data_IF_762931256841
#
_entry.id   IF_762931256841
#
_cell.length_a   1.000
_cell.length_b   1.000
_cell.length_c   1.000
_cell.angle_alpha   90.00
_cell.angle_beta   90.00
_cell.angle_gamma   90.00
#
_symmetry.space_group_name_H-M   'P 1'
#
loop_
_entity.id
_entity.type
_entity.pdbx_description
1 polymer ?
#
# COMPACT_ATOMS: atom_id res chain seq x y z
N UNK A 1 -2.97 -52.52 28.95
CA UNK A 1 -3.48 -50.94 28.50
C UNK A 1 -2.12 -49.98 29.01
N UNK A 2 -1.65 -49.94 28.01
CA UNK A 2 -0.12 -48.81 27.89
C UNK A 2 -0.52 -47.57 27.66
N UNK A 3 -0.56 -46.44 28.57
CA UNK A 3 -0.79 -45.29 28.80
C UNK A 3 0.73 -44.48 28.48
N UNK A 4 0.74 -44.61 27.08
CA UNK A 4 1.91 -43.50 26.33
C UNK A 4 1.86 -41.85 27.31
N UNK A 5 2.51 -41.76 28.41
CA UNK A 5 2.91 -40.24 29.18
C UNK A 5 3.75 -39.78 27.89
N UNK A 6 2.86 -38.56 27.02
CA UNK A 6 3.45 -37.68 26.14
C UNK A 6 4.30 -36.86 27.20
N UNK A 7 5.65 -36.90 27.68
CA UNK A 7 6.13 -35.56 28.34
C UNK A 7 6.98 -34.76 27.02
N UNK A 8 6.60 -33.79 26.43
CA UNK A 8 7.93 -33.31 25.49
C UNK A 8 8.85 -32.40 26.41
N UNK A 9 9.38 -32.85 27.20
CA UNK A 9 10.70 -31.64 27.88
C UNK A 9 11.45 -31.43 26.80
N UNK A 10 11.25 -29.76 26.97
CA UNK A 10 11.70 -28.67 26.17
C UNK A 10 13.31 -29.09 26.46
N UNK A 11 13.75 -28.64 25.51
CA UNK A 11 15.45 -28.65 25.39
C UNK A 11 16.09 -27.58 26.20
N UNK A 12 17.12 -27.31 27.08
CA UNK A 12 17.66 -26.22 27.65
C UNK A 12 18.05 -24.97 26.36
N UNK A 13 18.49 -25.34 24.97
CA UNK A 13 18.31 -25.34 24.19
C UNK A 13 16.94 -24.37 23.21
N UNK A 14 16.25 -24.98 23.19
CA UNK A 14 14.97 -24.81 23.09
C UNK A 14 14.38 -23.23 23.88
N UNK A 15 14.94 -23.50 25.35
CA UNK A 15 14.49 -22.35 26.23
C UNK A 15 15.09 -21.32 26.51
N UNK A 16 16.61 -21.08 25.72
CA UNK A 16 17.70 -20.33 25.34
C UNK A 16 16.80 -19.84 24.15
N UNK A 17 17.05 -20.24 23.36
CA UNK A 17 16.63 -19.80 21.73
C UNK A 17 14.90 -18.71 22.04
N UNK A 18 14.47 -19.31 23.49
CA UNK A 18 13.11 -18.30 23.40
C UNK A 18 13.28 -17.30 24.12
N UNK A 19 13.99 -17.28 24.79
CA UNK A 19 15.09 -16.05 25.97
C UNK A 19 15.60 -14.99 25.04
N UNK A 20 15.90 -15.25 23.94
CA UNK A 20 16.97 -14.59 23.27
C UNK A 20 15.99 -13.84 22.14
N UNK A 21 14.93 -14.80 21.47
CA UNK A 21 13.78 -13.86 20.70
C UNK A 21 13.03 -13.29 21.71
N UNK A 22 12.58 -13.55 22.47
CA UNK A 22 11.80 -12.54 23.58
C UNK A 22 12.87 -11.31 23.99
N UNK A 23 14.11 -11.70 24.43
CA UNK A 23 14.97 -10.27 24.00
C UNK A 23 15.00 -9.78 23.38
N UNK A 24 14.86 -9.72 21.46
CA UNK A 24 15.20 -8.96 20.43
C UNK A 24 13.83 -8.56 20.54
N UNK A 25 12.72 -9.38 20.64
CA UNK A 25 11.65 -8.60 20.62
C UNK A 25 11.41 -7.62 21.58
N UNK A 26 12.22 -7.69 22.99
CA UNK A 26 11.59 -6.63 23.75
C UNK A 26 12.42 -5.39 23.27
N UNK A 27 13.43 -5.62 22.88
CA UNK A 27 14.22 -4.53 22.37
C UNK A 27 13.87 -3.60 21.38
N UNK A 28 13.36 -4.30 20.34
CA UNK A 28 12.77 -3.80 19.39
C UNK A 28 11.81 -3.19 19.13
N UNK A 29 10.32 -3.62 20.51
CA UNK A 29 10.06 -2.98 21.12
C UNK A 29 9.82 -1.27 21.79
N UNK A 30 11.30 -1.69 22.42
CA UNK A 30 11.92 -0.57 22.93
C UNK A 30 11.97 0.52 22.14
N UNK A 31 13.06 -0.24 20.87
CA UNK A 31 13.50 1.16 20.21
C UNK A 31 12.74 1.79 19.58
N UNK A 32 11.02 0.78 18.75
CA UNK A 32 9.85 1.48 18.05
C UNK A 32 9.41 2.74 19.09
N UNK A 33 8.91 2.38 20.36
CA UNK A 33 8.54 2.84 21.49
C UNK A 33 8.90 4.46 21.79
N UNK A 34 10.30 4.44 21.61
CA UNK A 34 11.57 6.31 21.41
C UNK A 34 10.44 7.08 19.78
N UNK A 35 10.35 6.00 19.41
CA UNK A 35 10.32 6.61 17.74
C UNK A 35 9.17 7.08 17.49
N UNK A 36 8.11 6.19 18.14
CA UNK A 36 6.64 6.20 17.39
C UNK A 36 5.92 7.41 18.94
N UNK A 37 6.70 7.72 19.64
CA UNK A 37 6.24 8.71 20.36
C UNK A 37 4.90 9.74 20.43
N UNK A 38 4.54 10.24 18.65
CA UNK A 38 3.61 11.07 18.92
C UNK A 38 2.25 10.32 19.00
N UNK A 39 1.67 11.85 19.56
CA UNK A 39 0.37 11.58 20.52
C UNK A 39 -0.56 10.39 19.78
N UNK A 40 -1.21 10.26 18.69
CA UNK A 40 -1.83 9.86 17.58
C UNK A 40 -1.70 8.37 17.98
N UNK A 41 -0.53 7.86 17.40
CA UNK A 41 0.07 6.58 17.57
C UNK A 41 -0.01 5.87 18.25
N UNK A 42 0.17 6.71 20.00
CA UNK A 42 0.34 6.08 21.22
C UNK A 42 -1.45 5.98 21.44
N UNK A 43 -1.76 7.13 21.28
CA UNK A 43 -3.38 6.85 21.66
C UNK A 43 -4.07 5.80 20.87
N UNK A 44 -4.12 5.59 19.31
CA UNK A 44 -4.66 4.49 18.94
C UNK A 44 -4.32 2.95 19.91
N UNK A 45 -2.96 2.86 19.60
CA UNK A 45 -2.44 1.60 20.33
C UNK A 45 -2.70 1.35 21.82
N UNK A 46 -3.27 2.54 22.61
CA UNK A 46 -3.82 2.56 23.79
C UNK A 46 -5.02 2.19 23.74
N UNK A 47 -6.49 2.50 22.78
CA UNK A 47 -7.54 2.10 22.65
C UNK A 47 -7.62 0.45 22.13
N UNK A 48 -6.73 0.09 21.12
CA UNK A 48 -6.49 -1.68 20.82
C UNK A 48 -6.18 -2.14 21.76
N UNK A 49 -5.03 -1.63 22.31
CA UNK A 49 -4.90 -2.53 23.86
C UNK A 49 -5.51 -3.24 24.82
N UNK A 50 -6.44 -2.09 25.14
CA UNK A 50 -7.80 -1.86 25.79
C UNK A 50 -8.70 -2.65 25.45
N UNK A 51 -8.65 -2.96 24.43
CA UNK A 51 -10.14 -3.68 23.31
C UNK A 51 -11.48 -2.70 23.54
N UNK A 52 -10.76 -0.97 23.50
CA UNK A 52 -11.48 -0.16 22.99
C UNK A 52 -12.37 0.16 21.52
N UNK A 53 -11.56 0.02 20.67
CA UNK A 53 -11.89 -0.17 19.42
C UNK A 53 -11.79 -1.76 19.24
N UNK A 54 -12.79 -2.76 18.70
CA UNK A 54 -13.18 -4.22 17.93
C UNK A 54 -13.57 -4.04 17.01
N UNK A 55 -13.51 -4.96 16.06
CA UNK A 55 -13.97 -4.98 14.95
C UNK A 55 -13.40 -4.80 13.60
N UNK A 56 -13.18 -5.63 12.90
CA UNK A 56 -12.18 -4.99 11.36
C UNK A 56 -12.95 -3.60 10.88
N UNK A 57 -13.85 -2.82 10.96
CA UNK A 57 -13.93 -1.91 9.98
C UNK A 57 -13.64 -0.78 11.03
N UNK A 58 -14.12 -0.53 12.42
CA UNK A 58 -13.69 0.17 13.22
C UNK A 58 -11.80 0.09 13.64
N UNK A 59 -11.17 -0.84 14.09
CA UNK A 59 -9.95 -0.91 13.35
C UNK A 59 -9.13 -0.59 12.21
N UNK A 60 -9.75 -0.81 11.13
CA UNK A 60 -9.22 -0.25 9.99
C UNK A 60 -9.33 1.20 9.47
N UNK A 61 -10.78 1.98 10.06
CA UNK A 61 -10.99 3.46 9.88
C UNK A 61 -9.83 4.01 11.19
N UNK A 62 -9.93 3.91 12.11
CA UNK A 62 -9.06 4.44 13.07
C UNK A 62 -7.57 3.92 12.37
N UNK A 63 -6.84 3.50 11.72
CA UNK A 63 -5.61 3.07 11.27
C UNK A 63 -5.78 4.27 10.64
N UNK A 64 -6.55 3.66 9.24
CA UNK A 64 -6.45 5.49 8.11
C UNK A 64 -5.91 6.73 8.68
N UNK A 65 -7.42 6.85 9.71
CA UNK A 65 -7.30 8.49 10.39
C UNK A 65 -5.54 8.51 11.03
N UNK A 66 -4.70 7.63 11.57
CA UNK A 66 -3.94 8.27 11.69
C UNK A 66 -2.58 7.79 11.25
N UNK A 67 -2.86 6.80 9.91
CA UNK A 67 -1.86 7.11 8.66
C UNK A 67 -1.83 8.57 8.03
N UNK A 68 -3.22 9.25 7.75
CA UNK A 68 -3.63 10.72 7.36
C UNK A 68 -2.94 11.62 7.94
N UNK A 69 -3.23 11.64 9.45
CA UNK A 69 -2.57 12.42 10.34
C UNK A 69 -0.85 11.97 10.22
N UNK A 70 -0.24 10.98 10.41
CA UNK A 70 1.03 10.69 10.27
C UNK A 70 1.74 11.51 8.78
N UNK A 71 1.02 11.03 7.64
CA UNK A 71 1.57 11.97 6.24
C UNK A 71 1.33 13.51 6.57
N UNK A 72 0.31 14.10 7.02
CA UNK A 72 0.09 15.26 7.26
C UNK A 72 1.79 16.00 8.15
N UNK A 73 2.13 15.34 9.40
CA UNK A 73 2.92 15.95 10.14
C UNK A 73 4.28 14.93 9.31
N UNK A 74 4.39 14.33 8.85
CA UNK A 74 5.33 13.82 8.29
C UNK A 74 6.46 14.68 7.72
N UNK A 75 7.90 14.97 8.20
CA UNK A 75 9.04 15.52 7.65
C UNK A 75 9.74 14.35 6.70
N UNK A 76 9.64 14.71 5.20
CA UNK A 76 10.49 13.76 4.37
C UNK A 76 11.18 14.50 3.46
N UNK A 77 12.15 13.84 2.84
CA UNK A 77 12.66 14.51 1.91
C UNK A 77 12.98 13.71 0.26
N UNK A 78 12.43 12.77 0.89
CA UNK A 78 11.78 11.41 -0.60
C UNK A 78 10.89 10.90 -0.14
N UNK A 79 9.82 10.17 -1.18
CA UNK A 79 8.50 9.33 -1.57
C UNK A 79 9.21 8.07 -0.77
N UNK A 80 10.16 7.93 -0.71
CA UNK A 80 10.66 6.25 -0.51
C UNK A 80 10.94 6.53 1.18
N UNK A 81 11.27 7.94 1.80
CA UNK A 81 11.64 8.09 3.01
C UNK A 81 10.15 7.78 3.84
N UNK A 82 9.15 8.67 2.78
CA UNK A 82 7.61 8.47 3.22
C UNK A 82 6.79 7.16 3.79
N UNK A 83 7.29 6.43 2.98
CA UNK A 83 6.65 4.93 2.94
C UNK A 83 7.55 4.30 3.64
N UNK A 84 8.04 4.25 3.99
CA UNK A 84 9.79 4.13 5.29
C UNK A 84 8.76 4.18 6.73
N UNK A 85 8.64 5.58 6.51
CA UNK A 85 7.73 6.06 8.08
C UNK A 85 6.48 5.15 7.85
N UNK A 86 5.42 4.92 7.10
CA UNK A 86 4.28 4.39 6.97
C UNK A 86 4.63 2.61 7.73
N UNK A 87 5.16 2.30 6.73
CA UNK A 87 5.77 0.41 7.09
C UNK A 87 5.99 0.49 8.89
N UNK A 88 6.92 1.21 8.70
CA UNK A 88 7.40 1.30 10.12
C UNK A 88 6.78 1.76 11.27
N UNK A 89 5.17 2.40 11.52
CA UNK A 89 3.99 2.76 11.99
C UNK A 89 3.14 1.69 11.67
N UNK A 90 3.21 0.48 10.97
CA UNK A 90 2.41 -0.48 10.89
C UNK A 90 2.90 -1.98 11.01
N UNK A 91 4.33 -2.05 11.52
CA UNK A 91 5.04 -3.04 11.95
C UNK A 91 4.82 -2.80 13.88
N UNK A 92 5.31 -1.49 13.81
CA UNK A 92 4.91 -1.14 15.57
C UNK A 92 3.26 -1.43 15.89
N UNK A 93 2.40 -1.11 15.27
CA UNK A 93 1.14 -1.36 15.19
C UNK A 93 0.87 -2.97 15.50
N UNK A 94 0.93 -3.40 14.43
CA UNK A 94 1.10 -4.85 14.37
C UNK A 94 1.92 -6.02 15.88
N UNK A 95 2.79 -5.39 16.04
CA UNK A 95 3.51 -6.23 16.93
C UNK A 95 3.16 -5.95 18.51
N UNK A 96 2.22 -4.91 18.38
CA UNK A 96 1.39 -5.02 19.77
C UNK A 96 -0.20 -5.28 20.07
N UNK A 97 -0.63 -5.32 18.52
CA UNK A 97 -2.09 -5.66 18.25
C UNK A 97 -2.02 -7.11 17.11
N UNK A 98 -1.08 -8.05 17.11
CA UNK A 98 -0.69 -9.58 16.53
C UNK A 98 -1.87 -10.08 16.01
N UNK A 99 -3.10 -9.56 16.81
CA UNK A 99 -4.74 -10.92 16.35
C UNK A 99 -5.20 -9.32 15.31
N UNK A 100 -5.26 -8.37 14.93
CA UNK A 100 -5.62 -7.31 14.30
C UNK A 100 -4.59 -7.35 13.21
N UNK A 101 -4.48 -8.22 12.05
CA UNK A 101 -4.24 -8.35 10.53
C UNK A 101 -4.69 -7.22 10.07
N UNK A 102 -6.01 -6.45 10.15
CA UNK A 102 -6.48 -5.45 9.56
C UNK A 102 -5.53 -3.82 9.45
N UNK A 103 -4.47 -3.84 10.78
CA UNK A 103 -3.88 -2.99 10.59
C UNK A 103 -3.14 -3.41 9.06
N UNK A 104 -2.05 -4.30 9.09
CA UNK A 104 -1.28 -4.42 8.40
C UNK A 104 -1.89 -4.13 6.99
N UNK A 105 -2.96 -4.98 6.46
CA UNK A 105 -3.73 -4.68 5.65
C UNK A 105 -3.62 -3.36 5.18
N UNK A 106 -4.47 -2.71 5.89
CA UNK A 106 -4.83 -0.93 5.99
C UNK A 106 -3.26 -0.38 5.68
N UNK A 107 -2.37 -0.35 6.35
CA UNK A 107 -0.96 -0.25 5.63
C UNK A 107 -0.88 -0.12 4.67
N UNK A 108 -0.55 -1.16 3.80
CA UNK A 108 -0.55 -2.18 2.72
C UNK A 108 -1.12 -1.26 1.21
N UNK A 109 -2.44 -0.60 1.92
CA UNK A 109 -3.62 -0.33 0.89
C UNK A 109 -2.82 0.99 0.97
N UNK A 110 -2.68 1.66 1.80
CA UNK A 110 -2.40 3.23 1.76
C UNK A 110 -1.15 3.12 0.74
N UNK A 111 -0.34 2.57 1.47
CA UNK A 111 1.20 2.61 0.39
C UNK A 111 0.81 2.44 -0.73
N UNK A 112 0.06 1.41 -1.70
CA UNK A 112 0.09 1.13 -2.55
C UNK A 112 -0.90 2.38 -3.14
N UNK A 113 -1.86 2.69 -2.49
CA UNK A 113 -2.34 3.80 -3.18
C UNK A 113 -1.68 5.27 -3.39
N UNK A 114 -0.73 5.66 -2.44
CA UNK A 114 0.37 7.05 -2.67
C UNK A 114 1.32 6.19 -3.91
N UNK A 115 1.50 4.94 -4.01
CA UNK A 115 2.35 4.69 -5.01
C UNK A 115 1.81 5.15 -6.24
N UNK A 116 0.43 4.87 -6.54
CA UNK A 116 0.10 5.22 -7.55
C UNK A 116 -0.39 6.59 -7.92
N UNK A 117 -0.29 7.60 -6.80
CA UNK A 117 -0.59 8.87 -6.85
C UNK A 117 0.40 9.65 -7.36
N UNK A 118 1.79 8.73 -6.65
CA UNK A 118 3.23 9.31 -7.13
C UNK A 118 3.60 8.83 -8.51
N UNK A 119 3.18 7.99 -9.03
CA UNK A 119 3.55 7.49 -10.67
C UNK A 119 2.39 8.21 -11.40
N UNK A 120 1.45 8.36 -11.20
CA UNK A 120 0.46 9.32 -12.11
C UNK A 120 1.27 10.88 -11.86
N UNK A 121 1.18 11.43 -10.74
CA UNK A 121 1.93 12.90 -10.96
C UNK A 121 3.39 12.63 -11.55
N UNK A 122 4.65 11.56 -11.42
CA UNK A 122 5.74 11.59 -12.19
C UNK A 122 5.55 11.54 -13.48
N UNK A 123 4.29 10.82 -13.98
CA UNK A 123 4.14 10.64 -15.65
C UNK A 123 3.98 12.01 -16.12
N UNK A 124 2.48 12.84 -15.13
CA UNK A 124 2.45 14.50 -15.52
C UNK A 124 3.44 15.06 -15.86
N UNK A 125 4.58 14.92 -14.89
CA UNK A 125 5.84 15.88 -14.95
C UNK A 125 6.44 15.61 -16.13
N UNK A 126 7.11 14.32 -16.44
CA UNK A 126 7.82 14.16 -17.44
C UNK A 126 6.75 14.31 -18.79
N UNK A 127 5.68 14.39 -19.24
CA UNK A 127 4.84 14.77 -20.33
C UNK A 127 4.72 16.00 -20.17
N UNK A 128 5.05 17.02 -19.41
CA UNK A 128 4.67 18.35 -19.05
C UNK A 128 6.14 18.60 -19.16
N UNK A 129 6.85 18.15 -19.70
CA UNK A 129 8.97 18.78 -19.39
C UNK A 129 9.27 18.45 -20.72
N UNK A 130 8.34 17.43 -21.61
CA UNK A 130 8.86 17.20 -23.08
C UNK A 130 8.03 18.01 -23.93
N UNK A 131 6.62 18.85 -24.08
CA UNK A 131 6.17 19.88 -24.57
C UNK A 131 6.66 20.87 -24.69
N UNK A 132 7.36 21.56 -23.14
CA UNK A 132 8.33 22.97 -23.23
C UNK A 132 9.51 22.70 -23.79
N UNK A 133 10.36 21.43 -23.79
CA UNK A 133 11.79 21.10 -24.33
C UNK A 133 11.34 21.57 -26.59
N UNK A 134 10.19 21.16 -26.79
CA UNK A 134 9.90 21.23 -28.10
C UNK A 134 9.50 22.25 -28.58
N UNK A 135 9.05 23.52 -27.65
CA UNK A 135 9.06 25.01 -28.05
C UNK A 135 10.25 25.84 -27.91
N UNK A 136 11.18 25.01 -27.51
CA UNK A 136 12.23 26.07 -27.24
C UNK A 136 13.30 25.74 -28.52
N UNK A 137 13.32 24.62 -29.62
CA UNK A 137 13.57 24.86 -30.37
C UNK A 137 12.95 25.11 -31.84
N UNK A 138 12.74 26.16 -31.76
CA UNK A 138 12.74 27.89 -33.03
C UNK A 138 14.38 28.23 -33.37
N UNK A 139 14.69 27.33 -34.36
CA UNK A 139 15.91 27.64 -35.28
C UNK A 139 16.31 27.02 -36.16
N UNK A 140 15.68 26.42 -36.92
CA UNK A 140 16.24 26.34 -38.50
C UNK A 140 15.15 25.15 -39.11
N UNK A 141 14.78 26.04 -40.37
CA UNK A 141 13.66 25.54 -41.55
C UNK A 141 14.41 24.92 -41.73
N UNK A 142 13.47 23.44 -42.20
CA UNK A 142 13.42 22.65 -43.45
C UNK A 142 11.71 22.10 -43.90
N UNK A 143 11.28 22.58 -44.02
CA UNK A 143 9.96 21.34 -44.71
C UNK A 143 9.82 20.05 -45.00
N UNK A 144 9.28 19.55 -44.25
CA UNK A 144 8.54 18.05 -44.84
C UNK A 144 6.86 18.15 -44.81
N UNK A 145 6.19 17.94 -45.47
CA UNK A 145 4.44 17.79 -44.54
C UNK A 145 4.85 16.50 -45.57
N UNK A 146 3.97 15.56 -44.01
CA UNK A 146 3.79 14.47 -44.31
C UNK A 146 2.21 13.80 -43.44
N UNK A 147 1.29 14.08 -43.68
CA UNK A 147 -0.04 13.74 -43.67
C UNK A 147 -0.20 12.18 -43.53
N UNK A 148 -0.35 11.53 -42.09
CA UNK A 148 -0.51 10.09 -41.76
C UNK A 148 -1.35 10.56 -40.52
N UNK A 149 -2.68 10.67 -41.31
CA UNK A 149 -3.45 10.29 -39.88
C UNK A 149 -4.17 9.09 -39.93
N UNK A 150 -3.86 8.79 -38.19
CA UNK A 150 -4.55 7.44 -38.15
C UNK A 150 -4.65 7.08 -36.37
N UNK A 151 -5.77 8.24 -36.20
CA UNK A 151 -7.03 7.28 -35.70
C UNK A 151 -6.58 6.38 -34.60
N UNK A 152 -7.02 6.49 -33.13
CA UNK A 152 -7.63 5.21 -31.92
C UNK A 152 -6.66 4.65 -31.16
N UNK A 153 -6.31 4.08 -29.97
CA UNK A 153 -7.48 3.67 -28.97
C UNK A 153 -7.68 4.23 -27.64
N UNK A 154 -8.54 4.43 -27.10
CA UNK A 154 -8.86 4.49 -25.60
C UNK A 154 -8.71 3.31 -25.59
N UNK A 155 -7.88 2.35 -24.76
CA UNK A 155 -7.71 1.22 -23.83
C UNK A 155 -8.21 0.98 -23.01
N UNK A 156 -10.27 0.61 -23.12
CA UNK A 156 -10.22 0.23 -21.66
C UNK A 156 -9.74 -1.04 -20.85
N UNK A 157 -9.80 -0.60 -19.53
CA UNK A 157 -8.92 -1.42 -18.87
C UNK A 157 -10.25 -2.64 -18.48
N UNK A 158 -10.24 -3.64 -19.17
CA UNK A 158 -11.36 -4.91 -18.71
C UNK A 158 -9.94 -5.75 -16.99
N UNK A 159 -11.02 -5.85 -15.82
CA UNK A 159 -10.27 -6.44 -14.96
C UNK A 159 -9.93 -7.80 -15.04
N UNK A 160 -8.99 -7.95 -15.83
CA UNK A 160 -8.08 -9.61 -16.30
C UNK A 160 -6.85 -9.58 -15.52
N UNK A 161 -7.06 -9.58 -14.00
CA UNK A 161 -5.68 -9.38 -13.46
C UNK A 161 -5.12 -10.93 -13.75
N UNK A 162 -5.62 -11.69 -14.47
CA UNK A 162 -4.82 -13.39 -14.11
C UNK A 162 -3.82 -13.25 -15.47
N UNK A 163 -4.09 -13.07 -16.39
CA UNK A 163 -3.33 -13.04 -17.69
C UNK A 163 -1.98 -12.01 -18.38
N UNK A 164 -1.90 -10.82 -17.35
CA UNK A 164 -1.14 -10.12 -17.42
C UNK A 164 0.59 -10.59 -16.44
N UNK A 165 -0.02 -10.95 -15.14
CA UNK A 165 0.60 -11.59 -14.36
C UNK A 165 1.75 -12.44 -14.63
N UNK A 166 1.65 -13.61 -15.28
CA UNK A 166 1.91 -14.82 -15.98
C UNK A 166 2.67 -14.45 -16.88
N UNK A 167 2.14 -13.49 -18.13
CA UNK A 167 3.06 -13.19 -19.03
C UNK A 167 4.82 -12.34 -19.04
N UNK A 168 4.55 -11.69 -17.44
CA UNK A 168 5.42 -10.46 -16.97
C UNK A 168 6.50 -12.01 -16.69
N UNK A 169 5.96 -13.04 -16.38
CA UNK A 169 6.45 -13.76 -15.28
C UNK A 169 7.39 -14.86 -16.56
N UNK A 170 6.60 -15.61 -17.35
CA UNK A 170 7.46 -16.23 -18.37
C UNK A 170 7.94 -15.70 -19.39
N UNK A 171 7.75 -14.36 -19.42
CA UNK A 171 9.05 -13.35 -20.10
C UNK A 171 10.29 -13.41 -20.13
N UNK A 172 10.63 -14.23 -18.99
CA UNK A 172 12.43 -14.34 -18.86
C UNK A 172 12.84 -15.31 -20.71
N UNK A 173 13.00 -14.39 -21.64
CA UNK A 173 13.29 -15.36 -22.36
C UNK A 173 14.74 -16.41 -22.27
N UNK A 174 15.66 -17.41 -22.31
CA UNK A 174 16.59 -18.28 -22.18
C UNK A 174 17.71 -17.83 -23.13
N UNK A 175 19.06 -17.57 -22.44
CA UNK A 175 20.09 -16.86 -22.93
C UNK A 175 20.42 -18.27 -24.18
N UNK A 176 20.33 -17.39 -25.48
CA UNK A 176 21.01 -17.80 -26.78
C UNK A 176 21.89 -16.52 -27.21
N UNK A 177 23.31 -16.85 -26.93
CA UNK A 177 24.51 -16.19 -27.18
C UNK A 177 24.34 -16.06 -28.75
N UNK A 178 24.03 -14.93 -29.17
CA UNK A 178 25.16 -14.32 -30.60
C UNK A 178 24.07 -12.97 -30.62
N UNK A 179 24.91 -11.58 -30.80
CA UNK A 179 24.89 -10.32 -31.69
C UNK A 179 24.30 -9.52 -31.15
N UNK A 180 24.47 -8.60 -30.45
CA UNK A 180 24.30 -6.95 -30.73
C UNK A 180 23.37 -7.34 -29.03
N UNK A 181 23.99 -7.06 -27.81
CA UNK A 181 23.26 -5.69 -27.03
C UNK A 181 23.20 -4.72 -27.18
N UNK A 182 21.59 -3.74 -27.52
CA UNK A 182 20.90 -2.93 -27.09
C UNK A 182 20.58 -2.93 -25.83
N UNK A 183 21.59 -2.65 -25.05
CA UNK A 183 20.99 -2.57 -23.59
C UNK A 183 19.72 -0.89 -23.61
N UNK A 184 18.43 -1.60 -23.59
CA UNK A 184 17.22 -0.55 -23.11
C UNK A 184 17.79 -0.05 -22.26
N UNK A 185 18.86 0.64 -21.87
CA UNK A 185 19.20 1.22 -21.06
C UNK A 185 17.56 2.72 -20.82
N UNK A 186 17.08 2.40 -19.75
CA UNK A 186 16.23 3.87 -19.47
C UNK A 186 17.21 4.83 -19.28
N UNK A 187 16.51 5.77 -20.29
CA UNK A 187 17.62 7.14 -20.52
C UNK A 187 18.02 7.96 -19.33
N UNK A 188 19.65 7.80 -19.20
CA UNK A 188 20.21 8.51 -17.91
C UNK A 188 18.87 9.58 -17.63
N UNK A 189 18.84 10.18 -18.65
CA UNK A 189 18.04 12.02 -18.49
C UNK A 189 16.50 11.33 -17.47
N UNK A 190 16.07 10.01 -18.15
CA UNK A 190 14.67 10.03 -17.21
C UNK A 190 15.00 9.90 -15.69
N UNK A 191 16.06 9.18 -15.84
CA UNK A 191 16.26 8.69 -14.23
C UNK A 191 16.64 9.42 -13.19
N UNK A 192 17.62 10.55 -13.77
CA UNK A 192 17.67 11.87 -13.18
C UNK A 192 16.41 12.56 -13.20
N UNK A 193 15.56 12.62 -13.93
CA UNK A 193 14.05 13.33 -13.83
C UNK A 193 13.44 13.48 -12.56
N UNK A 194 12.97 11.65 -12.29
CA UNK A 194 12.40 10.92 -11.55
C UNK A 194 13.22 11.25 -10.28
N UNK A 195 14.43 11.37 -9.94
CA UNK A 195 15.13 11.90 -9.14
C UNK A 195 14.88 12.73 -8.56
N UNK A 196 15.05 14.01 -9.42
CA UNK A 196 14.65 15.44 -9.06
C UNK A 196 13.11 15.33 -8.51
N UNK A 197 12.13 14.65 -8.89
CA UNK A 197 11.05 14.88 -9.29
C UNK A 197 10.65 14.13 -7.66
N UNK A 198 11.62 13.01 -7.22
CA UNK A 198 11.63 12.63 -5.77
C UNK A 198 11.89 13.22 -4.73
N UNK A 199 12.57 14.36 -5.07
CA UNK A 199 13.56 14.98 -3.94
C UNK A 199 12.45 16.42 -3.64
N UNK A 200 11.27 16.45 -4.56
CA UNK A 200 10.48 17.61 -4.40
C UNK A 200 8.86 16.83 -4.14
N UNK A 201 8.87 15.49 -3.46
CA UNK A 201 8.12 14.83 -3.19
C UNK A 201 7.19 15.41 -1.83
N UNK A 202 7.63 16.62 -1.54
CA UNK A 202 6.76 17.05 -0.37
C UNK A 202 5.91 17.82 -1.03
N UNK A 203 5.63 18.18 -2.31
CA UNK A 203 4.97 19.27 -3.10
C UNK A 203 3.58 18.29 -3.45
N UNK A 204 3.47 16.76 -3.37
CA UNK A 204 2.46 15.96 -3.42
C UNK A 204 1.70 15.72 -2.21
N UNK A 205 2.39 16.41 -1.18
CA UNK A 205 1.62 16.35 0.36
C UNK A 205 0.23 16.18 0.20
N UNK A 206 -0.47 17.50 0.08
CA UNK A 206 -1.75 17.71 -0.36
C UNK A 206 -2.13 16.31 -1.17
N UNK A 207 -2.47 16.01 -2.07
CA UNK A 207 -2.72 14.54 -3.22
C UNK A 207 -2.60 13.49 -2.36
N UNK A 208 -1.54 13.32 -1.36
CA UNK A 208 -1.66 11.78 -0.60
C UNK A 208 -2.76 12.18 0.53
N UNK A 209 -3.21 13.31 1.06
CA UNK A 209 -3.63 13.79 2.45
C UNK A 209 -5.15 13.24 1.37
N UNK A 210 -5.35 13.98 0.35
CA UNK A 210 -6.56 13.63 -0.42
C UNK A 210 -6.82 12.07 -0.50
N UNK A 211 -6.39 11.46 -1.08
CA UNK A 211 -6.22 10.12 -1.88
C UNK A 211 -6.43 9.26 -0.53
N UNK A 212 -5.70 9.59 0.61
CA UNK A 212 -6.42 8.80 1.55
C UNK A 212 -7.40 8.95 2.60
N UNK A 213 -7.72 10.36 2.17
CA UNK A 213 -9.18 10.68 3.10
C UNK A 213 -10.31 9.64 2.04
N UNK A 214 -10.37 10.05 0.50
CA UNK A 214 -11.28 9.35 -0.22
C UNK A 214 -11.38 7.54 0.65
N UNK A 215 -10.13 6.89 1.00
CA UNK A 215 -10.24 5.59 0.94
C UNK A 215 -10.65 5.21 2.37
N UNK A 216 -10.42 6.68 3.03
CA UNK A 216 -11.55 6.28 4.41
C UNK A 216 -12.97 6.92 4.13
N UNK A 217 -13.29 7.79 3.48
CA UNK A 217 -14.85 7.35 3.44
C UNK A 217 -15.52 6.33 2.49
N UNK A 218 -14.71 5.98 1.28
CA UNK A 218 -15.23 4.80 0.89
C UNK A 218 -15.40 3.49 1.66
N UNK A 219 -14.43 3.45 2.46
CA UNK A 219 -14.12 2.23 3.45
C UNK A 219 -15.61 2.28 4.97
N UNK A 220 -16.19 3.40 4.83
CA UNK A 220 -17.00 4.31 5.63
C UNK A 220 -18.14 3.45 5.06
N UNK A 221 -18.30 3.43 2.97
CA UNK A 221 -19.57 3.06 2.81
C UNK A 221 -19.76 1.66 2.45
N UNK A 222 -18.56 0.68 2.59
CA UNK A 222 -18.15 -0.34 2.21
C UNK A 222 -19.63 -1.49 2.72
N UNK A 223 -20.04 -1.00 3.89
CA UNK A 223 -21.18 -1.61 4.93
C UNK A 223 -22.48 -1.48 3.92
N UNK A 224 -22.64 -0.30 3.72
CA UNK A 224 -24.13 0.18 3.25
C UNK A 224 -23.99 -0.76 1.76
N UNK A 225 -22.87 -0.64 0.64
CA UNK A 225 -22.77 -0.83 -0.45
C UNK A 225 -23.44 -2.63 -0.84
N UNK A 226 -22.83 -3.43 0.87
CA UNK A 226 -22.56 -4.94 0.65
C UNK A 226 -24.20 -4.90 1.54
N UNK A 227 -24.78 -4.19 2.04
CA UNK A 227 -26.23 -4.23 2.94
C UNK A 227 -26.98 -3.68 1.21
N UNK A 228 -27.03 -2.97 0.67
CA UNK A 228 -27.78 -3.01 -0.48
C UNK A 228 -27.79 -3.80 -1.22
N UNK A 229 -26.50 -4.71 -1.81
CA UNK A 229 -26.18 -5.56 -2.79
C UNK A 229 -27.05 -7.16 -2.43
N UNK A 230 -26.98 -7.27 -0.58
CA UNK A 230 -27.65 -8.40 -0.26
C UNK A 230 -29.27 -8.30 -0.28
N UNK A 231 -29.77 -7.49 -0.63
CA UNK A 231 -31.04 -7.35 -0.85
C UNK A 231 -31.42 -7.99 -1.92
N UNK A 232 -30.80 -7.98 -2.90
CA UNK A 232 -31.10 -8.82 -4.51
C UNK A 232 -30.95 -10.63 -4.16
N UNK A 233 -30.37 -10.80 -2.92
CA UNK A 233 -29.48 -12.22 -2.70
C UNK A 233 -30.68 -12.72 -1.79
N UNK A 234 -30.74 -12.44 -0.94
CA UNK A 234 -31.79 -12.80 0.25
C UNK A 234 -33.14 -12.47 0.17
N UNK A 235 -33.77 -13.83 0.21
CA UNK A 235 -35.33 -13.99 -0.08
C UNK A 235 -35.54 -14.71 0.77
N UNK A 236 -37.14 -14.92 1.03
CA UNK A 236 -37.98 -15.33 1.98
C UNK A 236 -37.84 -17.03 1.96
N UNK A 237 -37.50 -17.42 3.14
CA UNK A 237 -37.84 -19.25 3.47
C UNK A 237 -36.23 -19.66 3.50
N UNK A 238 -35.14 -18.50 3.10
CA UNK A 238 -33.60 -19.49 3.79
C UNK A 238 -33.02 -19.63 4.86
N UNK A 239 -32.96 -20.67 5.48
CA UNK A 239 -32.44 -21.02 6.48
C UNK A 239 -31.27 -20.01 7.07
N UNK A 240 -31.19 -19.02 8.09
CA UNK A 240 -29.55 -18.36 8.61
C UNK A 240 -28.45 -19.11 9.36
N UNK A 241 -27.66 -19.48 8.91
CA UNK A 241 -26.73 -19.85 9.52
C UNK A 241 -26.06 -18.81 10.38
N UNK A 242 -25.90 -18.78 11.88
CA UNK A 242 -25.34 -17.56 12.46
C UNK A 242 -23.87 -17.63 12.58
N UNK A 243 -22.56 -16.47 12.28
CA UNK A 243 -22.23 -16.41 12.46
C UNK A 243 -22.54 -14.47 13.38
N UNK A 244 -21.55 -14.29 14.06
CA UNK A 244 -22.22 -12.99 14.11
C UNK A 244 -21.54 -11.92 13.96
N UNK A 245 -21.72 -11.47 12.70
CA UNK A 245 -20.90 -9.90 12.24
C UNK A 245 -22.13 -8.52 12.46
N UNK A 246 -21.35 -7.33 12.73
CA UNK A 246 -21.77 -6.27 12.66
C UNK A 246 -23.16 -5.52 11.92
N UNK A 247 -23.21 -6.66 11.01
CA UNK A 247 -24.46 -5.73 10.22
C UNK A 247 -25.68 -5.74 10.59
N UNK A 248 -25.73 -4.22 11.37
CA UNK A 248 -26.69 -3.71 11.92
C UNK A 248 -27.89 -3.08 11.07
N UNK A 249 -29.06 -4.10 11.03
CA UNK A 249 -30.11 -3.56 9.97
C UNK A 249 -30.71 -2.38 10.88
N UNK A 250 -30.87 -1.03 10.62
CA UNK A 250 -31.74 -0.07 10.50
C UNK A 250 -33.07 -0.07 10.09
N UNK A 251 -33.92 -0.57 10.70
CA UNK A 251 -35.26 -0.54 10.67
C UNK A 251 -35.56 0.56 10.69
#
# INVERSE_FOLDING_TARGET
MAIKRFTHEISKAQILKRIESFGYKLQNRYKNLRKFTTHPTRELTMRIYNRQIVGSHATGSETIKLLREVIASAKFSSFDQLCGHLVEVGDFLSEIAPREFVIGNMVKRVIILLKEEYASALASHIEGNSERLKTSKVGSDTHHRTTTSSSHCSTSRSPGIVEESVSRLLGQKPMTNELLEEDEKIPADLINEERAFNANSLSLKPIFIEAVQELYDELDLVLEAVAAQASEHIHSGYPLSFASSDLKQKG
#
